data_IF_056612992461
#
_entry.id   IF_056612992461
#
_cell.length_a   1.000
_cell.length_b   1.000
_cell.length_c   1.000
_cell.angle_alpha   90.00
_cell.angle_beta   90.00
_cell.angle_gamma   90.00
#
_symmetry.space_group_name_H-M   'P 1'
#
loop_
_entity.id
_entity.type
_entity.pdbx_description
1 polymer ?
#
# COMPACT_ATOMS: atom_id res chain seq x y z
N UNK A 1 -17.92 15.27 -0.85
CA UNK A 1 -18.45 13.89 -0.58
C UNK A 1 -17.68 12.97 0.53
N UNK A 2 -18.64 12.80 1.21
CA UNK A 2 -17.81 11.53 2.20
C UNK A 2 -17.73 10.87 1.68
N UNK A 3 -16.46 9.44 1.34
CA UNK A 3 -16.96 8.60 0.62
C UNK A 3 -17.16 7.47 2.16
N UNK A 4 -18.07 6.58 1.56
CA UNK A 4 -18.47 5.61 2.74
C UNK A 4 -17.24 4.56 2.61
N UNK A 5 -17.45 3.90 3.76
CA UNK A 5 -15.80 2.57 3.92
C UNK A 5 -16.31 1.53 2.69
N UNK A 6 -15.40 0.94 2.39
CA UNK A 6 -15.51 -0.07 1.34
C UNK A 6 -16.88 -1.76 1.71
N UNK A 7 -16.16 -1.60 2.88
CA UNK A 7 -16.81 -3.09 3.68
C UNK A 7 -18.36 -2.14 3.76
N UNK A 8 -19.14 -1.33 3.86
CA UNK A 8 -20.42 -0.42 3.82
C UNK A 8 -20.71 -0.77 2.23
N UNK A 9 -20.22 -1.26 1.30
CA UNK A 9 -20.75 -0.56 -0.14
C UNK A 9 -20.60 -2.30 -0.80
N UNK A 10 -19.88 -3.13 -0.18
CA UNK A 10 -19.47 -4.21 -0.58
C UNK A 10 -19.45 -5.51 0.36
N UNK A 11 -20.42 -6.66 0.05
CA UNK A 11 -20.00 -7.61 1.13
C UNK A 11 -18.82 -8.72 0.87
N UNK A 12 -18.04 -8.83 1.45
CA UNK A 12 -16.66 -9.62 1.68
C UNK A 12 -16.98 -10.66 1.14
N UNK A 13 -17.90 -11.48 0.88
CA UNK A 13 -18.51 -12.45 0.79
C UNK A 13 -18.83 -13.26 -0.73
N UNK A 14 -19.58 -11.34 -1.39
CA UNK A 14 -19.86 -12.00 -2.89
C UNK A 14 -18.69 -11.66 -3.66
N UNK A 15 -18.37 -12.11 -4.96
CA UNK A 15 -17.95 -11.65 -6.23
C UNK A 15 -18.38 -10.57 -6.42
N UNK A 16 -17.22 -9.68 -6.64
CA UNK A 16 -17.59 -8.26 -7.03
C UNK A 16 -16.48 -7.71 -7.81
N UNK A 17 -16.65 -7.00 -9.07
CA UNK A 17 -16.51 -6.38 -10.08
C UNK A 17 -16.15 -5.03 -9.68
N UNK A 18 -15.20 -4.39 -9.13
CA UNK A 18 -14.86 -2.84 -8.70
C UNK A 18 -13.71 -2.08 -9.60
N UNK A 19 -14.32 -1.22 -10.00
CA UNK A 19 -13.60 0.18 -9.82
C UNK A 19 -12.32 0.80 -9.01
N UNK A 20 -11.08 0.27 -8.62
CA UNK A 20 -10.61 1.04 -7.41
C UNK A 20 -9.37 2.25 -7.99
N UNK A 21 -8.96 3.26 -7.28
CA UNK A 21 -8.17 4.40 -7.90
C UNK A 21 -7.70 4.66 -6.60
N UNK A 22 -6.36 5.10 -6.52
CA UNK A 22 -6.00 6.37 -5.74
C UNK A 22 -5.11 7.36 -6.25
N UNK A 23 -5.12 8.59 -6.02
CA UNK A 23 -4.65 9.32 -6.55
C UNK A 23 -3.46 10.32 -5.33
N UNK A 24 -2.81 10.74 -5.44
CA UNK A 24 -1.53 11.41 -4.77
C UNK A 24 -2.82 12.95 -4.62
N UNK A 25 -2.37 13.46 -3.63
CA UNK A 25 -2.93 14.60 -2.66
C UNK A 25 -1.94 16.48 -3.24
N UNK A 26 -2.44 17.55 -3.19
CA UNK A 26 -1.25 18.37 -3.19
C UNK A 26 -0.12 18.40 -4.10
N UNK A 27 -0.89 17.72 -5.55
CA UNK A 27 0.16 18.04 -6.52
C UNK A 27 1.66 17.16 -6.56
N UNK A 28 1.64 16.34 -6.15
CA UNK A 28 2.77 16.27 -5.56
C UNK A 28 2.43 14.68 -6.31
N UNK A 29 3.84 14.60 -7.96
CA UNK A 29 4.03 13.92 -8.87
C UNK A 29 4.61 12.67 -8.43
N UNK A 30 3.92 11.46 -7.67
CA UNK A 30 4.83 10.00 -7.31
C UNK A 30 5.07 9.23 -8.37
N UNK A 31 4.61 9.30 -9.75
CA UNK A 31 5.10 9.09 -11.05
C UNK A 31 5.45 10.72 -11.79
N UNK A 32 5.90 10.26 -12.93
CA UNK A 32 5.73 11.25 -14.33
C UNK A 32 6.87 12.62 -13.34
N UNK A 33 6.51 13.71 -14.94
CA UNK A 33 7.21 14.62 -14.90
C UNK A 33 6.78 15.79 -14.11
N UNK A 34 7.67 15.97 -12.86
CA UNK A 34 6.94 16.99 -11.85
C UNK A 34 7.91 18.77 -12.69
N UNK A 35 6.51 19.64 -13.19
CA UNK A 35 7.13 20.40 -14.07
C UNK A 35 8.08 21.49 -12.82
N UNK A 36 7.93 21.32 -11.36
CA UNK A 36 8.39 22.46 -10.58
C UNK A 36 9.83 22.26 -9.98
N UNK A 37 9.83 20.77 -9.88
CA UNK A 37 11.39 19.90 -9.56
C UNK A 37 11.99 19.93 -11.16
N UNK A 38 11.17 19.87 -11.57
CA UNK A 38 12.16 19.19 -13.05
C UNK A 38 12.38 17.96 -12.79
N UNK A 39 11.81 17.11 -12.37
CA UNK A 39 12.33 15.65 -12.25
C UNK A 39 11.22 14.81 -12.72
N UNK A 40 11.56 13.46 -13.12
CA UNK A 40 11.18 12.75 -13.75
C UNK A 40 10.70 11.50 -13.09
N UNK A 41 9.37 10.87 -12.28
CA UNK A 41 9.84 9.61 -11.59
C UNK A 41 8.86 8.82 -12.20
N UNK A 42 8.57 8.72 -13.79
CA UNK A 42 8.34 7.72 -14.12
C UNK A 42 8.74 6.56 -13.89
N UNK A 43 9.55 6.07 -13.51
CA UNK A 43 10.52 5.05 -13.42
C UNK A 43 9.55 4.48 -11.77
N UNK A 44 9.24 4.91 -11.37
CA UNK A 44 7.94 4.64 -9.74
C UNK A 44 6.92 3.67 -10.91
N UNK A 45 6.08 3.98 -12.32
CA UNK A 45 4.99 3.38 -12.32
C UNK A 45 5.79 1.66 -12.45
N UNK A 46 6.90 1.13 -12.76
CA UNK A 46 7.72 -0.41 -12.96
C UNK A 46 7.57 -0.75 -11.98
N UNK A 47 7.96 0.07 -10.48
CA UNK A 47 7.16 -0.87 -9.55
C UNK A 47 5.81 -1.58 -8.72
N UNK A 48 5.01 -0.18 -9.47
CA UNK A 48 3.42 -0.34 -9.16
C UNK A 48 3.19 -1.94 -10.20
N UNK A 49 3.57 -1.96 -11.69
CA UNK A 49 3.43 -3.06 -12.30
C UNK A 49 3.88 -4.30 -11.47
N UNK A 50 5.40 -4.15 -10.92
CA UNK A 50 5.62 -5.35 -10.14
C UNK A 50 4.89 -5.80 -8.92
N UNK A 51 4.74 -4.75 -8.15
CA UNK A 51 3.54 -5.06 -7.05
C UNK A 51 2.09 -5.97 -7.39
N UNK A 52 1.63 -5.34 -8.68
CA UNK A 52 0.36 -5.24 -9.32
C UNK A 52 0.71 -7.12 -10.13
N UNK A 53 1.46 -7.37 -10.58
CA UNK A 53 2.15 -8.75 -10.58
C UNK A 53 1.96 -9.89 -9.24
N UNK A 54 2.90 -9.45 -8.53
CA UNK A 54 2.73 -10.05 -7.17
C UNK A 54 1.38 -10.02 -6.66
N UNK A 55 0.77 -9.35 -6.88
CA UNK A 55 -0.44 -9.37 -5.90
C UNK A 55 -1.47 -10.21 -6.98
N UNK A 56 -1.50 -10.23 -8.28
CA UNK A 56 -2.36 -11.32 -9.28
C UNK A 56 -1.91 -12.94 -8.52
N UNK A 57 -1.46 -13.59 -8.40
CA UNK A 57 -0.34 -14.03 -7.57
C UNK A 57 -0.99 -14.97 -6.71
N UNK A 58 -0.85 -13.80 -5.53
CA UNK A 58 -0.84 -14.26 -4.29
C UNK A 58 -2.40 -13.96 -3.39
N UNK A 59 -2.93 -12.91 -4.04
CA UNK A 59 -4.86 -12.51 -3.71
C UNK A 59 -5.20 -13.93 -4.04
N UNK A 60 -6.49 -14.07 -3.42
CA UNK A 60 -7.53 -14.17 -4.25
C UNK A 60 -8.41 -13.36 -5.24
N UNK A 61 -7.87 -12.32 -5.84
CA UNK A 61 -8.52 -11.22 -6.42
C UNK A 61 -8.08 -11.44 -8.13
N UNK A 62 -8.94 -11.02 -9.38
CA UNK A 62 -8.52 -11.14 -10.62
C UNK A 62 -8.05 -9.65 -10.64
N UNK A 63 -7.19 -9.44 -11.02
CA UNK A 63 -6.65 -7.95 -12.40
C UNK A 63 -7.16 -8.05 -13.27
N UNK A 64 -8.20 -7.40 -13.82
CA UNK A 64 -8.84 -7.13 -15.10
C UNK A 64 -8.04 -6.21 -15.76
N UNK A 65 -8.04 -4.99 -15.37
CA UNK A 65 -7.26 -3.96 -15.86
C UNK A 65 -6.48 -3.01 -14.77
N UNK A 66 -5.65 -2.26 -15.36
CA UNK A 66 -5.00 -0.92 -14.55
C UNK A 66 -4.64 -0.25 -15.53
N UNK A 67 -4.43 1.28 -15.05
CA UNK A 67 -3.76 2.59 -15.78
C UNK A 67 -3.14 2.97 -15.19
N UNK A 68 -1.73 3.53 -14.93
CA UNK A 68 -0.64 3.72 -13.92
C UNK A 68 -0.12 5.95 -14.81
N UNK A 69 -1.05 6.96 -14.37
CA UNK A 69 -0.86 7.84 -14.64
C UNK A 69 0.24 8.25 -13.73
N UNK A 70 0.59 9.91 -14.07
CA UNK A 70 2.03 10.86 -13.11
C UNK A 70 1.28 11.21 -11.88
N UNK A 71 -0.08 11.18 -11.67
CA UNK A 71 -0.43 11.84 -10.45
C UNK A 71 -1.54 10.50 -9.50
N UNK A 72 -2.19 9.51 -10.14
CA UNK A 72 -2.91 8.63 -9.36
C UNK A 72 -2.76 7.51 -10.69
N UNK A 73 -3.32 6.75 -10.45
CA UNK A 73 -3.47 4.60 -10.80
C UNK A 73 -4.86 4.49 -10.78
N UNK A 74 -5.13 3.90 -11.86
CA UNK A 74 -6.56 2.93 -11.37
C UNK A 74 -6.29 1.22 -11.80
N UNK A 75 -7.09 0.41 -11.10
CA UNK A 75 -7.16 -0.87 -10.70
C UNK A 75 -8.45 -1.12 -11.41
N UNK A 76 -8.95 -2.27 -12.32
CA UNK A 76 -10.28 -3.20 -12.07
C UNK A 76 -9.73 -4.54 -11.50
N UNK A 77 -10.56 -5.21 -10.35
CA UNK A 77 -10.53 -5.82 -9.73
C UNK A 77 -11.82 -6.84 -9.28
N UNK A 78 -11.40 -8.05 -9.79
CA UNK A 78 -12.69 -9.20 -9.22
C UNK A 78 -12.56 -9.89 -7.91
N UNK A 79 -12.94 -9.50 -6.60
CA UNK A 79 -13.06 -10.13 -5.53
C UNK A 79 -13.27 -11.78 -5.86
N UNK A 80 -12.40 -12.66 -5.40
CA UNK A 80 -12.68 -13.68 -5.52
C UNK A 80 -12.86 -14.74 -4.28
N UNK A 81 -13.89 -14.52 -3.13
CA UNK A 81 -14.28 -15.34 -1.76
C UNK A 81 -14.29 -16.92 -2.12
N UNK A 82 -14.99 -17.28 -3.52
CA UNK A 82 -14.97 -18.15 -3.70
C UNK A 82 -14.04 -18.78 -3.81
N UNK A 83 -12.96 -18.51 -4.66
CA UNK A 83 -11.58 -19.62 -4.52
C UNK A 83 -11.46 -19.57 -3.56
N UNK A 84 -11.07 -18.57 -2.70
CA UNK A 84 -10.30 -18.52 -1.55
C UNK A 84 -10.89 -19.73 -0.83
N UNK A 85 -12.06 -19.73 -0.53
CA UNK A 85 -12.72 -20.75 0.18
C UNK A 85 -12.09 -22.05 0.02
N UNK A 86 -11.77 -21.97 -1.04
CA UNK A 86 -11.43 -23.82 -2.08
C UNK A 86 -10.05 -24.33 -0.99
N UNK A 87 -8.84 -22.93 -0.39
CA UNK A 87 -7.75 -23.02 -0.31
C UNK A 87 -7.74 -24.12 0.97
N UNK A 88 -6.71 -24.99 1.37
CA UNK A 88 -6.25 -25.01 2.68
C UNK A 88 -5.92 -24.21 3.36
N UNK A 89 -5.60 -24.23 5.11
CA UNK A 89 -5.22 -23.36 5.67
C UNK A 89 -3.39 -23.52 5.40
N UNK A 90 -3.03 -24.23 4.33
CA UNK A 90 -1.32 -24.41 4.54
C UNK A 90 -1.28 -23.53 2.97
N UNK A 91 -1.83 -23.44 2.27
CA UNK A 91 -1.85 -22.82 1.02
C UNK A 91 -1.98 -21.46 1.45
N UNK A 92 -2.89 -20.89 2.17
CA UNK A 92 -3.33 -19.26 2.75
C UNK A 92 -2.48 -18.86 3.46
N UNK A 93 -1.41 -19.82 4.65
CA UNK A 93 -0.37 -19.48 4.72
C UNK A 93 0.39 -18.97 3.72
N UNK A 94 0.65 -19.59 2.73
CA UNK A 94 1.69 -19.84 1.91
C UNK A 94 1.69 -18.08 0.84
N UNK A 95 0.36 -18.32 0.79
CA UNK A 95 -0.18 -16.89 -0.09
C UNK A 95 0.18 -15.82 0.36
N UNK A 96 0.05 -15.78 1.53
CA UNK A 96 0.35 -14.60 2.88
C UNK A 96 1.26 -14.31 3.20
N UNK A 97 2.02 -15.10 3.28
CA UNK A 97 3.67 -15.03 3.26
C UNK A 97 4.76 -14.57 2.09
N UNK A 98 4.10 -15.36 0.89
CA UNK A 98 4.52 -14.64 0.20
C UNK A 98 4.09 -12.67 -0.58
N UNK A 99 2.70 -12.90 0.34
CA UNK A 99 2.50 -11.43 0.16
C UNK A 99 3.36 -10.40 1.71
N UNK A 100 3.51 -11.41 2.81
CA UNK A 100 4.17 -10.15 4.09
C UNK A 100 5.18 -10.97 4.59
N UNK A 101 6.22 -11.33 3.92
CA UNK A 101 7.41 -12.05 3.95
C UNK A 101 7.96 -11.72 5.33
N UNK A 102 8.10 -12.79 6.36
CA UNK A 102 9.27 -12.29 7.20
C UNK A 102 10.78 -12.57 6.98
N UNK A 103 11.08 -12.78 6.07
CA UNK A 103 12.46 -12.73 5.29
C UNK A 103 11.89 -12.60 4.02
N UNK A 104 13.14 -12.00 3.06
CA UNK A 104 13.05 -11.49 1.42
C UNK A 104 14.64 -12.00 1.23
N UNK A 105 14.81 -11.68 -0.49
CA UNK A 105 16.21 -11.65 -0.52
C UNK A 105 16.49 -10.78 -0.87
N UNK A 106 18.00 -10.37 -1.13
CA UNK A 106 18.72 -9.40 -1.38
C UNK A 106 18.10 -8.31 -2.11
N UNK A 107 17.62 -8.52 -3.29
CA UNK A 107 16.52 -8.00 -4.44
C UNK A 107 14.87 -7.77 -4.10
N UNK A 108 14.51 -7.84 -2.30
CA UNK A 108 13.55 -7.30 -1.85
C UNK A 108 11.87 -8.33 -2.49
N UNK A 109 12.51 -9.41 -3.34
CA UNK A 109 11.76 -10.45 -2.95
C UNK A 109 11.32 -11.48 -2.06
N UNK A 110 10.32 -11.82 -1.87
CA UNK A 110 10.00 -12.49 -0.90
C UNK A 110 10.87 -13.94 -0.95
N UNK A 111 11.30 -14.47 -0.04
CA UNK A 111 11.63 -16.35 0.48
C UNK A 111 10.85 -16.92 0.28
N UNK A 112 10.41 -18.01 -0.05
CA UNK A 112 10.11 -19.25 0.28
C UNK A 112 10.08 -19.61 1.66
N UNK A 113 8.49 -19.67 1.87
CA UNK A 113 7.98 -19.97 3.59
C UNK A 113 8.79 -21.03 3.98
N UNK A 114 9.14 -21.19 5.42
CA UNK A 114 9.84 -22.20 6.09
C UNK A 114 8.72 -23.04 6.54
N UNK A 115 9.05 -24.52 6.74
CA UNK A 115 8.02 -25.56 7.71
C UNK A 115 7.57 -24.45 9.17
N UNK A 116 8.07 -24.09 9.60
CA UNK A 116 7.51 -23.09 10.65
C UNK A 116 6.59 -22.08 10.67
N UNK A 117 7.06 -21.40 9.58
CA UNK A 117 6.57 -19.75 9.02
C UNK A 117 4.96 -19.90 8.54
N UNK A 118 4.93 -21.65 7.94
CA UNK A 118 3.84 -21.73 7.53
C UNK A 118 2.61 -22.34 8.86
N UNK A 119 3.36 -23.27 9.52
CA UNK A 119 2.86 -23.47 10.73
C UNK A 119 2.09 -22.35 11.36
N UNK A 120 3.11 -21.59 11.70
CA UNK A 120 3.05 -20.25 12.52
C UNK A 120 1.61 -19.56 12.06
N UNK A 121 0.88 -20.00 11.29
CA UNK A 121 -0.16 -19.03 10.52
C UNK A 121 -1.19 -20.78 10.49
N UNK A 122 -1.12 -21.45 9.69
CA UNK A 122 -2.14 -22.87 9.54
C UNK A 122 -2.59 -23.05 11.05
N UNK A 123 -1.47 -23.64 11.87
CA UNK A 123 -1.99 -24.13 12.71
C UNK A 123 -2.34 -23.34 14.43
N UNK A 124 -2.80 -21.90 13.56
CA UNK A 124 -3.66 -20.87 14.02
C UNK A 124 -4.86 -20.63 13.75
N UNK A 125 -6.04 -21.08 14.28
CA UNK A 125 -7.58 -21.20 13.09
C UNK A 125 -7.68 -19.65 13.07
N UNK A 126 -7.75 -19.04 14.15
CA UNK A 126 -8.18 -17.42 14.51
C UNK A 126 -7.55 -16.80 13.23
N UNK A 127 -5.66 -16.99 13.06
CA UNK A 127 -5.07 -15.96 12.25
C UNK A 127 -5.29 -16.67 11.06
N UNK A 128 -5.47 -17.89 10.43
CA UNK A 128 -5.62 -18.52 8.93
C UNK A 128 -6.96 -17.69 8.90
N UNK A 129 -8.09 -17.83 9.42
CA UNK A 129 -9.21 -17.09 9.25
C UNK A 129 -9.40 -15.73 8.50
N UNK A 130 -8.63 -15.05 9.48
CA UNK A 130 -8.35 -13.60 9.37
C UNK A 130 -7.87 -13.20 8.46
N UNK A 131 -6.61 -13.89 8.03
CA UNK A 131 -5.84 -13.63 6.64
C UNK A 131 -6.64 -14.38 5.17
N UNK A 132 -7.03 -15.52 5.94
CA UNK A 132 -8.38 -15.85 4.40
C UNK A 132 -8.95 -14.77 3.81
N UNK A 133 -9.91 -13.87 4.69
CA UNK A 133 -10.77 -13.46 4.52
C UNK A 133 -10.09 -11.40 4.29
N UNK A 134 -8.62 -11.37 4.24
CA UNK A 134 -7.72 -10.01 3.42
C UNK A 134 -7.56 -10.63 2.18
N UNK A 135 -6.99 -11.97 1.91
CA UNK A 135 -6.65 -12.52 0.95
C UNK A 135 -8.14 -12.45 0.02
N UNK A 136 -9.14 -11.98 -0.23
CA UNK A 136 -10.09 -11.69 -1.49
C UNK A 136 -10.35 -9.87 -1.17
N UNK A 137 -9.88 -9.30 -0.26
CA UNK A 137 -10.16 -7.79 0.35
C UNK A 137 -9.65 -6.98 -0.80
N UNK A 138 -10.46 -6.09 -1.06
CA UNK A 138 -9.87 -4.78 -1.92
C UNK A 138 -9.49 -3.86 -1.05
N UNK A 139 -9.59 -3.94 0.15
CA UNK A 139 -9.20 -2.64 1.11
C UNK A 139 -7.56 -3.46 1.41
N UNK A 140 -7.16 -4.76 1.54
CA UNK A 140 -6.29 -5.28 1.74
C UNK A 140 -5.09 -5.03 0.76
N UNK A 141 -5.63 -5.15 -0.56
CA UNK A 141 -4.98 -4.72 -1.68
C UNK A 141 -4.53 -3.49 -1.58
N UNK A 142 -5.47 -2.71 -1.93
CA UNK A 142 -5.35 -0.86 -2.31
C UNK A 142 -4.18 -0.58 -0.61
N UNK A 143 -4.82 -1.32 0.57
CA UNK A 143 -3.60 -0.83 1.61
C UNK A 143 -1.91 -1.66 1.44
N UNK A 144 -1.76 -2.76 1.30
CA UNK A 144 -0.68 -3.58 0.76
C UNK A 144 -0.15 -2.56 -0.24
N UNK A 145 -0.49 -2.20 -1.43
CA UNK A 145 0.28 -1.37 -2.78
C UNK A 145 0.41 -0.41 -2.29
N UNK A 146 -0.69 0.38 -1.71
CA UNK A 146 -0.19 2.19 -1.27
C UNK A 146 0.44 2.24 -0.72
N UNK A 147 0.64 1.71 0.73
CA UNK A 147 1.97 1.14 1.58
C UNK A 147 3.36 0.85 1.29
N UNK A 148 3.52 0.06 0.72
CA UNK A 148 4.75 -0.59 -0.49
C UNK A 148 5.03 0.88 -1.29
N UNK A 149 4.04 1.47 -1.96
CA UNK A 149 4.90 2.53 -2.95
C UNK A 149 4.94 3.39 -2.13
N UNK A 150 4.32 4.15 -1.13
CA UNK A 150 4.84 4.77 -0.21
C UNK A 150 5.85 5.09 0.45
N UNK A 151 6.12 3.31 1.16
CA UNK A 151 7.48 3.60 1.72
C UNK A 151 8.96 3.36 1.05
N UNK A 152 8.39 2.92 -0.36
CA UNK A 152 9.50 3.07 -1.42
C UNK A 152 10.11 4.13 -2.14
N UNK A 153 8.88 5.25 -2.02
CA UNK A 153 8.85 6.38 -2.51
C UNK A 153 9.69 7.42 -1.38
N UNK A 154 9.18 7.19 0.16
CA UNK A 154 9.42 7.97 1.16
C UNK A 154 11.53 7.84 1.71
N UNK A 155 11.79 6.16 0.91
CA UNK A 155 12.97 6.21 1.06
C UNK A 155 13.75 6.50 0.11
N UNK A 156 13.22 6.95 -1.00
CA UNK A 156 14.07 7.29 -2.14
C UNK A 156 14.17 9.11 -1.54
N UNK A 157 13.50 9.51 -1.60
CA UNK A 157 12.93 11.14 -1.20
C UNK A 157 12.32 12.01 0.12
N UNK A 158 12.80 10.73 1.23
CA UNK A 158 12.62 11.49 2.43
C UNK A 158 12.69 12.74 2.76
N UNK A 159 11.69 13.55 3.20
CA UNK A 159 11.73 14.79 3.56
C UNK A 159 11.34 15.68 2.93
N UNK A 160 11.98 15.77 1.51
CA UNK A 160 11.44 16.59 0.54
C UNK A 160 9.82 16.09 0.02
N UNK A 161 8.83 15.23 0.32
CA UNK A 161 7.98 15.01 0.00
C UNK A 161 6.97 15.79 0.88
N UNK A 162 7.36 15.61 2.39
CA UNK A 162 6.91 16.27 3.51
C UNK A 162 7.07 17.46 4.02
N UNK A 163 8.17 18.27 3.20
CA UNK A 163 8.56 19.55 3.20
C UNK A 163 7.59 19.95 2.07
N UNK A 164 7.44 19.47 1.08
CA UNK A 164 6.58 20.07 0.04
C UNK A 164 4.92 20.38 0.51
N UNK A 165 4.48 19.24 1.42
CA UNK A 165 2.88 18.94 1.51
C UNK A 165 2.74 19.55 2.98
N UNK A 166 3.85 19.37 3.58
CA UNK A 166 3.59 20.01 5.02
C UNK A 166 4.46 21.38 5.22
N UNK A 167 5.12 22.06 4.42
CA UNK A 167 5.79 22.95 4.74
C UNK A 167 7.01 22.69 5.31
N UNK A 168 8.44 23.15 5.65
CA UNK A 168 9.84 23.23 6.26
C UNK A 168 9.25 23.03 7.81
N UNK A 169 10.41 22.00 8.58
CA UNK A 169 9.64 22.16 10.16
C UNK A 169 9.04 23.84 10.55
N UNK A 170 9.78 24.46 10.49
CA UNK A 170 9.63 25.77 11.34
C UNK A 170 8.31 26.53 10.71
N UNK A 171 7.88 26.21 9.30
CA UNK A 171 6.20 26.21 8.66
C UNK A 171 5.06 25.40 9.65
N UNK A 172 5.62 24.02 9.66
CA UNK A 172 4.54 23.49 10.06
C UNK A 172 3.91 23.62 12.17
N UNK A 173 5.56 24.00 12.56
CA UNK A 173 6.02 24.14 13.85
C UNK A 173 4.55 25.76 14.22
N UNK A 174 4.39 26.36 12.91
CA UNK A 174 4.18 27.89 13.54
C UNK A 174 2.43 27.37 13.27
N UNK A 175 2.09 26.15 12.54
CA UNK A 175 0.55 26.36 12.47
C UNK A 175 0.24 25.46 13.57
N UNK A 176 -1.61 26.04 13.18
CA UNK A 176 -2.37 25.13 14.80
C UNK A 176 -3.10 24.14 14.19
N UNK A 177 -3.24 23.36 14.93
CA UNK A 177 -4.65 22.43 14.43
C UNK A 177 -5.78 22.95 14.84
N UNK A 178 -6.55 23.00 13.70
CA UNK A 178 -8.51 23.21 13.51
C UNK A 178 -9.05 22.94 14.41
N UNK A 179 -8.89 21.69 15.34
CA UNK A 179 -9.79 21.28 16.44
C UNK A 179 -9.20 20.93 17.36
N UNK A 180 -7.87 21.45 17.79
CA UNK A 180 -7.34 21.51 19.47
C UNK A 180 -6.92 23.27 19.72
N UNK A 181 -6.79 23.91 18.45
CA UNK A 181 -5.54 24.97 18.36
C UNK A 181 -4.34 24.94 19.09
N UNK A 182 -3.26 23.80 19.37
CA UNK A 182 -2.32 23.53 19.23
C UNK A 182 -1.40 23.27 18.29
N UNK A 183 -0.13 23.67 18.43
CA UNK A 183 1.21 23.50 17.34
C UNK A 183 1.52 22.35 17.05
N UNK A 184 1.30 21.94 15.91
CA UNK A 184 2.27 20.73 15.38
C UNK A 184 3.05 20.72 16.12
N UNK A 185 3.41 19.67 16.55
CA UNK A 185 4.81 19.31 17.09
C UNK A 185 5.05 17.51 16.41
N UNK A 186 6.28 17.95 16.05
CA UNK A 186 7.40 17.14 14.93
C UNK A 186 8.04 16.27 16.09
N UNK A 187 8.00 15.43 16.12
CA UNK A 187 9.03 14.62 16.83
C UNK A 187 10.19 14.95 16.51
N UNK A 188 11.20 14.76 17.05
CA UNK A 188 12.90 15.07 16.91
C UNK A 188 13.43 14.30 15.57
N UNK A 189 13.19 13.28 15.69
CA UNK A 189 13.65 12.31 14.64
C UNK A 189 13.17 12.51 12.90
N UNK A 190 11.86 13.30 13.24
CA UNK A 190 11.28 13.62 11.94
C UNK A 190 11.87 14.81 11.49
N UNK A 191 12.12 15.97 12.51
CA UNK A 191 13.16 17.19 12.38
C UNK A 191 14.42 17.30 12.04
N UNK A 192 15.25 16.11 12.47
CA UNK A 192 16.20 15.72 11.74
C UNK A 192 16.53 15.54 10.30
N UNK A 193 15.32 14.31 10.05
CA UNK A 193 14.95 13.53 8.74
C UNK A 193 14.30 14.79 7.69
N UNK A 194 14.32 15.75 7.74
CA UNK A 194 13.44 16.75 7.29
C UNK A 194 14.31 18.00 6.63
N UNK A 195 15.65 17.99 7.68
CA UNK A 195 16.74 19.22 7.72
C UNK A 195 17.88 18.84 7.03
N UNK A 196 18.18 16.99 6.24
CA UNK A 196 19.21 16.95 5.72
C UNK A 196 19.21 17.46 4.47
N UNK A 197 20.58 17.90 4.20
CA UNK A 197 21.27 18.28 2.93
C UNK A 197 20.62 17.47 2.20
N UNK A 198 20.31 18.03 0.45
CA UNK A 198 20.69 17.12 -0.46
C UNK A 198 21.97 16.25 -0.73
#
# INVERSE_FOLDING_TARGET
MVRLALSEVFDPQEVVIAHLYNRTCRRCFLMGYDQVSGKNFDYRKVWIEEYLKQFAQAFGIDLLAFSILSNHFHVILRSRPDVVATWDDEEVARRWLMLCPHRRKSGGSPLPPSEPELKSIAGCPIKCQEIRGRLSSFSWWMRLLCQRVAMRANHEDFGKWFCSVAGGPDCVDSMRCHRTHRRYHLCRRARELLTLPD
#
